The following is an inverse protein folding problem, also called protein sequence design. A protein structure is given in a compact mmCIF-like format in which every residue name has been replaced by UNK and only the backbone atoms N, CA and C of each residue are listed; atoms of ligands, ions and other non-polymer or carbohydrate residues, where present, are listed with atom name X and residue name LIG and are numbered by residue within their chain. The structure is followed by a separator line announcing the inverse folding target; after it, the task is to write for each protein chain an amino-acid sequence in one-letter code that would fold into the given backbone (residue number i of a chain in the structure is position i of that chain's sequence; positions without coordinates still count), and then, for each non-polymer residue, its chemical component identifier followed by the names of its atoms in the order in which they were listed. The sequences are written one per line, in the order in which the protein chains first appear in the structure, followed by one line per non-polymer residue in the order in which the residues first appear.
data_IF_934398639241
#
_entry.id   IF_934398639241
#
_cell.length_a   1.000
_cell.length_b   1.000
_cell.length_c   1.000
_cell.angle_alpha   90.00
_cell.angle_beta   90.00
_cell.angle_gamma   90.00
#
_symmetry.space_group_name_H-M   'P 1'
#
loop_
_entity.id
_entity.type
_entity.pdbx_description
1 polymer ?
#
# COMPACT_ATOMS: atom_id res chain seq x y z
N UNK A 1 51.31 7.27 18.69
CA UNK A 1 49.96 7.30 19.09
C UNK A 1 49.35 8.13 17.93
N UNK A 2 48.60 7.23 16.67
CA UNK A 2 47.93 7.76 15.78
C UNK A 2 46.48 7.34 16.07
N UNK A 3 45.42 8.71 16.64
CA UNK A 3 44.32 8.20 16.96
C UNK A 3 43.92 8.37 15.78
N UNK A 4 42.84 7.00 15.12
CA UNK A 4 42.11 6.94 13.75
C UNK A 4 40.56 7.41 14.24
N UNK A 5 40.34 8.59 13.21
CA UNK A 5 38.79 9.28 13.66
C UNK A 5 38.36 8.25 12.87
N UNK A 6 36.87 8.45 13.65
CA UNK A 6 35.96 7.61 12.81
C UNK A 6 35.32 7.38 11.60
N UNK A 7 35.53 6.52 10.92
CA UNK A 7 35.17 6.90 9.20
C UNK A 7 33.56 7.33 9.09
N UNK A 8 33.44 7.63 8.22
CA UNK A 8 32.49 8.86 7.57
C UNK A 8 31.36 7.84 7.54
N UNK A 9 30.07 7.69 8.68
CA UNK A 9 28.35 7.41 8.26
C UNK A 9 27.92 8.13 6.88
N UNK A 10 28.34 7.73 5.86
CA UNK A 10 27.87 7.88 4.56
C UNK A 10 26.68 7.68 5.11
N UNK A 11 25.60 8.47 5.08
CA UNK A 11 24.47 8.83 4.59
C UNK A 11 23.71 7.98 3.45
N UNK A 12 23.07 6.27 3.82
CA UNK A 12 22.70 5.91 2.66
C UNK A 12 21.05 6.55 2.46
N UNK A 13 21.30 7.03 1.32
CA UNK A 13 19.89 7.72 0.92
C UNK A 13 18.68 6.80 1.09
N UNK A 14 17.81 7.39 2.29
CA UNK A 14 16.72 6.92 2.83
C UNK A 14 15.94 6.42 1.61
N UNK A 15 16.11 5.12 1.05
CA UNK A 15 14.94 4.90 -0.25
C UNK A 15 13.60 3.95 0.47
N UNK A 16 12.90 4.95 -0.13
CA UNK A 16 11.57 4.81 -0.37
C UNK A 16 10.96 3.63 -0.11
N UNK A 17 10.19 3.09 0.41
CA UNK A 17 9.86 1.47 0.50
C UNK A 17 8.95 1.46 -0.38
N UNK A 18 9.36 0.17 -0.95
CA UNK A 18 9.44 -0.68 -1.68
C UNK A 18 7.36 -1.21 -2.07
N UNK A 19 7.07 -1.09 -1.04
CA UNK A 19 5.89 -1.43 -0.79
C UNK A 19 4.56 0.28 -0.91
N UNK A 20 5.41 0.65 -0.86
CA UNK A 20 4.95 2.17 -1.78
C UNK A 20 5.06 2.50 -3.13
N UNK A 21 6.30 2.49 -3.01
CA UNK A 21 6.95 3.10 -5.14
C UNK A 21 6.34 1.73 -5.74
N UNK A 22 6.33 0.16 -5.65
CA UNK A 22 5.88 -0.57 -6.34
C UNK A 22 4.73 -0.25 -7.21
N UNK A 23 3.79 -0.08 -6.11
CA UNK A 23 1.99 0.39 -7.20
C UNK A 23 2.16 1.75 -7.20
N UNK A 24 3.52 2.78 -7.49
CA UNK A 24 3.31 3.14 -8.25
C UNK A 24 4.06 3.56 -9.72
N UNK A 25 5.09 2.73 -9.91
CA UNK A 25 5.73 1.84 -10.81
C UNK A 25 5.11 1.44 -12.04
N UNK A 26 6.09 1.72 -13.08
CA UNK A 26 5.94 0.60 -14.83
C UNK A 26 5.71 -0.80 -14.72
N UNK A 27 6.40 -1.43 -13.35
CA UNK A 27 7.06 -2.41 -13.48
C UNK A 27 6.28 -3.15 -13.82
N UNK A 28 6.23 -4.79 -14.46
CA UNK A 28 5.43 -5.44 -14.54
C UNK A 28 5.05 -6.26 -12.97
N UNK A 29 3.73 -7.36 -12.94
CA UNK A 29 3.56 -7.19 -11.91
C UNK A 29 4.32 -8.03 -10.96
N UNK A 30 5.30 -9.18 -11.86
CA UNK A 30 5.72 -10.15 -10.72
C UNK A 30 6.99 -9.72 -10.17
N UNK A 31 7.48 -8.06 -11.00
CA UNK A 31 8.82 -7.29 -10.51
C UNK A 31 8.25 -6.71 -9.17
N UNK A 32 7.00 -6.23 -9.37
CA UNK A 32 6.39 -5.32 -8.11
C UNK A 32 5.73 -6.29 -7.04
N UNK A 33 5.70 -7.50 -7.13
CA UNK A 33 5.71 -8.26 -6.01
C UNK A 33 6.22 -8.98 -5.44
N UNK A 34 7.76 -9.25 -6.05
CA UNK A 34 8.86 -9.91 -5.94
C UNK A 34 9.42 -8.81 -4.76
N UNK A 35 9.48 -7.78 -5.30
CA UNK A 35 10.38 -6.36 -4.69
C UNK A 35 8.85 -5.81 -2.95
N UNK A 36 7.98 -5.86 -2.85
CA UNK A 36 7.05 -6.25 -2.06
C UNK A 36 7.26 -7.42 -0.91
N UNK A 37 7.21 -8.45 -1.69
CA UNK A 37 7.94 -10.07 -0.47
C UNK A 37 9.17 -9.42 -0.38
N UNK A 38 10.37 -9.03 -1.12
CA UNK A 38 11.43 -8.66 -0.09
C UNK A 38 10.93 -7.95 0.63
N UNK A 39 10.34 -6.91 1.17
CA UNK A 39 10.47 -5.93 1.48
C UNK A 39 9.68 -5.64 3.02
N UNK A 40 8.30 -6.82 2.90
CA UNK A 40 8.18 -7.60 4.06
C UNK A 40 8.63 -8.69 4.68
N UNK A 41 9.33 -9.57 4.02
CA UNK A 41 10.12 -10.50 4.57
C UNK A 41 11.36 -9.73 5.13
N UNK A 42 12.18 -8.85 4.98
CA UNK A 42 12.92 -7.85 5.80
C UNK A 42 12.13 -7.42 7.16
N UNK A 43 10.92 -7.21 7.33
CA UNK A 43 10.37 -6.90 8.42
C UNK A 43 9.36 -5.55 8.29
N UNK A 44 9.22 -4.84 7.54
CA UNK A 44 8.65 -3.96 6.54
C UNK A 44 7.13 -3.82 7.19
N UNK A 45 6.64 -2.83 8.26
CA UNK A 45 5.14 -3.14 8.41
C UNK A 45 4.17 -2.79 7.24
N UNK A 46 3.81 -3.33 6.85
CA UNK A 46 2.66 -2.84 5.65
C UNK A 46 1.44 -2.00 5.75
N UNK A 47 1.33 -1.80 7.41
CA UNK A 47 0.60 -0.59 7.70
C UNK A 47 1.51 0.85 7.84
N UNK A 48 2.82 0.82 8.10
CA UNK A 48 3.45 2.00 7.94
C UNK A 48 2.95 3.20 7.33
N UNK A 49 3.11 4.27 7.63
CA UNK A 49 2.88 5.61 6.52
C UNK A 49 4.47 5.78 5.92
N UNK A 50 4.01 6.24 5.03
CA UNK A 50 4.75 6.85 3.89
C UNK A 50 5.78 8.03 4.31
N UNK A 51 7.01 8.13 5.40
CA UNK A 51 7.80 8.56 6.25
C UNK A 51 8.55 9.40 5.61
N UNK A 52 8.77 9.30 4.30
CA UNK A 52 9.99 10.12 3.52
C UNK A 52 8.82 10.27 2.25
N UNK A 53 7.67 11.58 2.20
CA UNK A 53 7.16 11.97 0.86
C UNK A 53 7.97 12.45 0.55
N UNK A 54 8.26 12.88 -1.27
CA UNK A 54 8.69 13.38 -2.02
C UNK A 54 7.56 14.76 -1.47
N UNK A 55 8.41 16.40 -1.53
CA UNK A 55 6.86 17.45 -1.37
C UNK A 55 6.44 17.59 -2.33
N UNK A 56 4.82 17.62 -1.56
CA UNK A 56 3.34 17.31 -2.60
C UNK A 56 2.60 15.52 -3.19
N UNK A 57 4.07 15.03 -2.81
CA UNK A 57 3.80 13.71 -3.08
C UNK A 57 3.80 12.54 -1.78
N UNK A 58 2.96 12.54 -0.89
CA UNK A 58 2.93 11.77 0.02
C UNK A 58 1.90 10.28 -0.57
N UNK A 59 1.88 9.10 -0.29
CA UNK A 59 1.32 8.31 -1.38
C UNK A 59 0.73 7.41 0.29
N UNK A 60 0.72 7.91 1.86
CA UNK A 60 0.10 7.41 2.20
C UNK A 60 0.83 5.94 2.82
N UNK A 61 -0.07 5.22 3.02
CA UNK A 61 0.07 4.17 3.86
C UNK A 61 0.58 3.03 2.48
N UNK A 62 0.95 1.90 2.58
CA UNK A 62 0.99 0.48 1.06
C UNK A 62 -0.43 0.37 0.21
N UNK A 63 -1.38 0.39 1.29
CA UNK A 63 -2.44 0.16 0.40
C UNK A 63 -3.22 1.34 -0.28
N UNK A 64 -2.84 2.88 0.23
CA UNK A 64 -3.51 4.01 -0.42
C UNK A 64 -2.44 4.08 -1.58
N UNK A 65 -1.22 3.88 -1.93
CA UNK A 65 -0.58 3.65 -2.78
C UNK A 65 -0.91 2.62 -3.85
N UNK A 66 -1.49 1.85 -3.41
CA UNK A 66 -2.51 0.72 -4.54
C UNK A 66 -3.83 1.36 -5.25
N UNK A 67 -4.33 2.42 -4.33
CA UNK A 67 -5.73 2.87 -5.10
C UNK A 67 -5.27 4.22 -5.14
N UNK A 68 -4.38 4.52 -5.74
CA UNK A 68 -4.16 6.53 -5.93
C UNK A 68 -4.15 6.58 -7.54
N UNK A 69 -5.37 6.67 -8.41
CA UNK A 69 -5.15 6.67 -9.74
C UNK A 69 -4.97 7.86 -10.21
N UNK A 70 -4.75 8.56 -9.64
CA UNK A 70 -3.93 9.81 -10.38
C UNK A 70 -2.46 10.35 -10.30
N UNK A 71 -1.47 9.17 -9.42
CA UNK A 71 -0.50 9.29 -9.47
C UNK A 71 0.25 8.22 -10.22
N UNK A 72 -0.56 7.04 -10.71
CA UNK A 72 0.03 6.03 -11.38
C UNK A 72 0.40 6.73 -12.84
N UNK A 73 1.83 6.12 -13.30
CA UNK A 73 2.01 6.54 -14.51
C UNK A 73 1.69 6.40 -15.70
N UNK A 74 1.62 7.60 -16.39
CA UNK A 74 0.43 7.33 -17.83
C UNK A 74 -0.59 6.10 -17.86
N UNK A 75 -1.06 5.00 -18.92
CA UNK A 75 -2.32 4.22 -18.61
C UNK A 75 -2.39 3.65 -17.57
N UNK A 76 -1.22 3.43 -16.66
CA UNK A 76 -1.59 1.96 -15.68
C UNK A 76 -2.97 2.13 -14.46
N UNK A 77 -3.70 1.12 -14.95
CA UNK A 77 -4.66 0.77 -14.68
C UNK A 77 -4.56 0.21 -13.10
N UNK A 78 -5.45 0.40 -11.93
CA UNK A 78 -6.16 0.24 -10.92
C UNK A 78 -5.79 -1.27 -10.57
N UNK A 79 -6.60 -1.45 -11.59
CA UNK A 79 -6.74 -3.29 -11.87
C UNK A 79 -5.23 -3.97 -11.73
N UNK A 80 -4.32 -3.20 -12.24
CA UNK A 80 -3.18 -4.08 -12.22
C UNK A 80 -2.42 -4.08 -10.69
N UNK A 81 -2.92 -3.16 -9.80
CA UNK A 81 -1.80 -3.09 -8.69
C UNK A 81 -3.40 -4.21 -7.60
N UNK A 82 -3.98 -5.07 -8.24
CA UNK A 82 -4.64 -6.26 -7.78
C UNK A 82 -3.73 -7.06 -6.52
N UNK A 83 -2.92 -8.06 -7.43
CA UNK A 83 -2.27 -9.01 -6.71
C UNK A 83 -1.22 -8.11 -6.01
N UNK A 84 -0.84 -7.12 -5.91
CA UNK A 84 -0.15 -6.21 -4.64
C UNK A 84 -0.89 -5.92 -2.96
N UNK A 85 -2.53 -5.53 -3.64
CA UNK A 85 -3.23 -5.33 -2.55
C UNK A 85 -3.66 -6.54 -1.62
N UNK A 86 -3.74 -8.04 -2.59
CA UNK A 86 -3.67 -9.30 -2.08
C UNK A 86 -2.93 -9.46 -1.33
N UNK A 87 -1.45 -9.30 -1.42
CA UNK A 87 -0.41 -9.40 -0.80
C UNK A 87 0.11 -9.23 0.28
N UNK A 88 -0.91 -7.43 0.19
CA UNK A 88 -0.88 -6.50 1.68
C UNK A 88 -1.58 -6.70 2.44
N UNK A 89 -2.69 -7.64 2.22
CA UNK A 89 -3.89 -7.86 3.09
C UNK A 89 -3.80 -9.23 3.65
N UNK A 90 -3.14 -10.30 2.79
CA UNK A 90 -2.68 -11.44 3.10
C UNK A 90 -1.24 -10.89 4.73
N UNK A 91 -0.67 -10.31 4.31
CA UNK A 91 0.13 -9.71 5.68
C UNK A 91 -0.24 -8.83 6.17
N UNK A 92 -1.97 -8.59 6.79
CA UNK A 92 -2.28 -7.85 7.81
C UNK A 92 -2.36 -6.05 6.97
N UNK A 93 -2.33 -6.08 6.39
CA UNK A 93 -2.82 -4.30 6.11
C UNK A 93 -4.25 -3.97 5.99
N UNK A 94 -4.37 -3.22 7.19
CA UNK A 94 -5.96 -2.57 7.35
C UNK A 94 -6.57 -1.90 6.84
N UNK A 95 -7.60 -2.64 5.44
CA UNK A 95 -8.10 -1.53 4.93
C UNK A 95 -8.98 -0.76 5.76
N UNK A 96 -9.51 -0.49 6.91
CA UNK A 96 -9.90 0.64 8.24
C UNK A 96 -9.42 2.19 8.55
N UNK A 97 -7.80 1.80 8.11
CA UNK A 97 -7.03 2.61 8.50
C UNK A 97 -7.10 4.17 7.71
N UNK A 98 -7.30 5.00 8.32
CA UNK A 98 -7.40 6.07 8.02
C UNK A 98 -6.17 6.89 6.54
N UNK A 99 -6.63 6.72 5.42
CA UNK A 99 -5.79 7.45 4.62
C UNK A 99 -5.06 8.66 5.16
N UNK A 100 -3.52 8.29 4.65
CA UNK A 100 -2.27 9.13 4.89
C UNK A 100 -1.91 10.05 3.69
N UNK A 101 -2.46 9.68 2.75
CA UNK A 101 -2.00 9.88 1.06
C UNK A 101 -2.16 11.61 1.01
N UNK A 102 -1.50 12.39 0.48
CA UNK A 102 -2.16 13.86 0.21
C UNK A 102 -3.58 13.99 -0.75
N UNK A 103 -4.26 14.30 -1.10
CA UNK A 103 -5.56 14.72 -2.06
C UNK A 103 -6.71 13.48 -1.53
N UNK A 104 -5.95 12.32 -0.84
CA UNK A 104 -7.15 11.04 0.02
C UNK A 104 -7.44 11.53 0.83
N UNK A 105 -8.47 11.92 1.22
CA UNK A 105 -9.10 12.04 2.92
C UNK A 105 -10.08 11.05 2.85
N UNK A 106 -9.81 9.54 2.98
CA UNK A 106 -10.79 8.84 2.63
C UNK A 106 -10.07 7.14 3.39
N UNK A 107 -11.11 6.37 4.22
CA UNK A 107 -11.03 5.15 4.85
C UNK A 107 -10.64 3.91 3.45
N UNK A 108 -10.23 3.65 3.39
CA UNK A 108 -10.05 2.03 1.89
C UNK A 108 -10.86 1.89 1.78
N UNK A 109 -11.79 0.87 2.96
CA UNK A 109 -13.03 0.29 2.50
C UNK A 109 -14.27 1.09 3.07
N UNK A 110 -14.34 2.63 3.13
CA UNK A 110 -14.96 3.09 2.52
C UNK A 110 -15.44 3.84 1.26
N UNK A 111 -13.92 3.87 0.59
CA UNK A 111 -13.52 4.50 -0.80
C UNK A 111 -14.05 3.41 -1.69
N UNK A 112 -13.89 2.02 -1.46
CA UNK A 112 -13.92 1.16 -1.96
C UNK A 112 -16.00 0.62 -2.07
N UNK A 113 -16.35 1.14 -0.92
CA UNK A 113 -18.13 0.51 -0.72
C UNK A 113 -18.33 1.87 -1.80
N UNK A 114 -17.78 3.24 -1.76
CA UNK A 114 -18.30 4.27 -2.43
C UNK A 114 -18.26 4.02 -3.79
N UNK A 115 -17.55 3.27 -4.25
CA UNK A 115 -16.84 3.08 -6.02
C UNK A 115 -17.27 1.96 -6.31
N UNK A 116 -17.84 0.95 -5.48
CA UNK A 116 -18.74 -0.44 -5.65
C UNK A 116 -20.27 -0.10 -6.37
N UNK A 117 -20.78 0.47 -6.15
CA UNK A 117 -22.16 1.24 -6.00
C UNK A 117 -22.84 2.80 -7.25
N UNK A 118 -21.18 2.61 -7.50
CA UNK A 118 -21.22 4.27 -8.31
C UNK A 118 -21.58 4.01 -9.66
N UNK A 119 -22.62 5.18 -10.43
CA UNK A 119 -23.18 4.58 -11.33
C UNK A 119 -22.39 5.02 -12.67
N UNK A 120 -21.99 5.91 -11.77
CA UNK A 120 -21.15 6.61 -13.16
C UNK A 120 -19.34 6.19 -13.52
N UNK A 121 -19.32 5.79 -12.89
CA UNK A 121 -17.73 4.60 -13.26
C UNK A 121 -18.10 3.29 -13.73
N UNK A 122 -17.20 3.00 -14.39
CA UNK A 122 -17.18 2.14 -15.69
C UNK A 122 -17.31 0.91 -15.12
N UNK A 123 -18.14 -0.02 -15.69
CA UNK A 123 -18.51 -1.36 -15.48
C UNK A 123 -17.51 -2.14 -14.52
N UNK A 124 -15.99 -2.15 -15.33
CA UNK A 124 -15.13 -2.98 -15.55
C UNK A 124 -14.16 -2.72 -13.63
N UNK A 125 -14.20 -1.02 -13.67
CA UNK A 125 -13.82 -0.23 -12.61
C UNK A 125 -14.50 -0.91 -11.33
N UNK A 126 -16.38 -0.66 -11.35
CA UNK A 126 -17.06 -1.00 -10.47
C UNK A 126 -17.30 -2.90 -10.10
N UNK A 127 -16.86 -3.54 -11.01
CA UNK A 127 -16.15 -4.42 -10.29
C UNK A 127 -15.00 -5.05 -9.82
N UNK A 128 -14.52 -4.28 -10.72
CA UNK A 128 -13.23 -4.01 -9.25
C UNK A 128 -13.27 -4.38 -8.15
N UNK A 129 -13.81 -2.78 -8.18
CA UNK A 129 -14.14 -2.37 -6.58
C UNK A 129 -15.03 -2.97 -5.56
N UNK A 130 -16.06 -3.92 -6.40
CA UNK A 130 -16.68 -4.51 -5.65
C UNK A 130 -16.03 -5.86 -5.14
N UNK A 131 -15.32 -6.30 -6.25
CA UNK A 131 -13.97 -7.26 -5.91
C UNK A 131 -13.23 -6.75 -4.26
N UNK A 132 -12.66 -5.97 -4.87
CA UNK A 132 -12.09 -5.10 -3.88
C UNK A 132 -12.86 -4.61 -2.37
N UNK A 133 -14.12 -4.59 -1.86
CA UNK A 133 -14.49 -4.66 -1.31
C UNK A 133 -14.31 -5.87 -0.27
N UNK A 134 -15.05 -6.78 -0.81
CA UNK A 134 -14.93 -8.35 0.10
C UNK A 134 -13.95 -8.79 0.21
N UNK A 135 -12.61 -8.27 -0.58
CA UNK A 135 -11.52 -8.39 0.16
C UNK A 135 -11.14 -7.66 1.44
N UNK A 136 -11.51 -7.00 1.23
CA UNK A 136 -11.35 -5.57 2.36
C UNK A 136 -12.31 -6.30 3.65
N UNK A 137 -13.53 -6.34 3.34
CA UNK A 137 -14.03 -7.32 4.64
C UNK A 137 -13.78 -8.30 5.16
N UNK A 138 -13.32 -9.46 4.26
CA UNK A 138 -12.44 -10.86 5.02
C UNK A 138 -11.26 -10.41 5.65
N UNK A 139 -10.43 -9.09 5.11
CA UNK A 139 -9.17 -8.88 5.49
C UNK A 139 -9.61 -8.72 7.12
N UNK A 140 -10.47 -7.54 7.60
CA UNK A 140 -10.81 -7.29 8.51
C UNK A 140 -11.21 -8.10 9.54
N UNK A 141 -11.89 -9.18 9.22
CA UNK A 141 -12.34 -10.69 9.72
C UNK A 141 -11.20 -11.32 10.35
N UNK A 142 -10.73 -11.46 9.30
CA UNK A 142 -8.80 -11.88 10.02
C UNK A 142 -8.17 -11.01 11.06
N UNK A 143 -8.22 -9.67 10.91
CA UNK A 143 -7.37 -9.15 11.44
C UNK A 143 -7.86 -9.34 13.31
N UNK A 144 -9.04 -8.78 13.11
CA UNK A 144 -10.00 -9.12 14.57
C UNK A 144 -9.79 -10.57 14.99
N UNK A 145 -9.76 -11.22 14.18
CA UNK A 145 -9.73 -12.63 14.91
C UNK A 145 -8.33 -12.73 15.16
N UNK A 146 -7.22 -12.52 14.76
CA UNK A 146 -5.95 -12.33 15.51
C UNK A 146 -6.19 -11.82 16.67
N UNK A 147 -6.36 -10.66 16.88
CA UNK A 147 -6.25 -9.66 17.74
C UNK A 147 -6.91 -10.47 19.10
N UNK A 148 -7.91 -11.30 18.96
CA UNK A 148 -8.63 -12.22 19.98
C UNK A 148 -7.82 -13.08 20.03
N UNK A 149 -7.37 -13.98 19.48
CA UNK A 149 -6.12 -14.64 20.04
C UNK A 149 -4.54 -14.23 20.50
N UNK A 150 -4.00 -13.20 20.38
CA UNK A 150 -3.22 -12.73 20.90
C UNK A 150 -3.40 -11.99 22.43
N UNK A 151 -4.41 -12.41 22.85
CA UNK A 151 -4.76 -11.68 24.11
C UNK A 151 -5.04 -12.94 25.31
N UNK A 152 -4.67 -14.25 24.93
CA UNK A 152 -4.84 -15.21 26.07
C UNK A 152 -3.60 -15.98 26.55
#
# INVERSE_FOLDING_TARGET
MAQASPANGFDQPLQRSPLITEPLSNHPVGTMLAACRAAIANGEDVNAPDTLPHVGHNAGRPLDACLRQTHMPGKKSIVENLPVIELLLEHGADPRLYSRSIGVTAIPIVLAKRYSVDQDEKEEHRAFWKHLLGLFEEAVVRIDAKETEGDG
#
